data_IF_782125535623
#
_entry.id   IF_782125535623
#
_cell.length_a   1.000
_cell.length_b   1.000
_cell.length_c   1.000
_cell.angle_alpha   90.00
_cell.angle_beta   90.00
_cell.angle_gamma   90.00
#
_symmetry.space_group_name_H-M   'P 1'
#
loop_
_entity.id
_entity.type
_entity.pdbx_description
1 polymer ?
#
# COMPACT_ATOMS: atom_id res chain seq x y z
N UNK A 1 45.95 19.09 -30.21
CA UNK A 1 45.85 17.74 -30.25
C UNK A 1 44.72 17.03 -29.87
N UNK A 2 43.91 17.01 -30.58
CA UNK A 2 43.52 15.77 -31.58
C UNK A 2 43.94 14.73 -31.13
N UNK A 3 42.60 13.94 -30.76
CA UNK A 3 42.82 12.22 -31.28
C UNK A 3 41.69 11.87 -31.13
N UNK A 4 40.69 11.58 -32.42
CA UNK A 4 39.90 10.87 -32.91
C UNK A 4 39.49 8.81 -32.85
N UNK A 5 38.98 8.39 -32.41
CA UNK A 5 38.88 6.95 -32.90
C UNK A 5 37.01 6.70 -32.43
N UNK A 6 35.95 6.89 -33.26
CA UNK A 6 35.84 5.49 -34.57
C UNK A 6 35.40 4.30 -34.17
N UNK A 7 34.40 3.85 -34.89
CA UNK A 7 34.10 2.18 -34.94
C UNK A 7 33.83 2.03 -33.27
N UNK A 8 32.11 1.02 -33.49
CA UNK A 8 32.11 -0.04 -34.47
C UNK A 8 30.78 -0.31 -34.19
N UNK A 9 29.48 -0.26 -34.85
CA UNK A 9 28.40 -1.64 -34.92
C UNK A 9 28.18 -2.07 -33.21
N UNK A 10 26.57 -1.70 -33.76
CA UNK A 10 25.61 -2.30 -32.78
C UNK A 10 24.29 -3.10 -34.23
N UNK A 11 24.39 -4.04 -34.81
CA UNK A 11 23.23 -4.80 -35.39
C UNK A 11 22.41 -5.06 -34.18
N UNK A 12 21.18 -4.83 -33.93
CA UNK A 12 20.43 -5.38 -33.12
C UNK A 12 18.80 -5.93 -33.78
N UNK A 13 18.79 -6.81 -34.04
CA UNK A 13 17.76 -7.77 -34.38
C UNK A 13 16.53 -7.39 -34.14
N UNK A 14 15.32 -7.15 -35.30
CA UNK A 14 14.30 -7.46 -35.28
C UNK A 14 13.58 -8.49 -35.90
N UNK A 15 12.89 -9.36 -35.25
CA UNK A 15 12.23 -10.50 -35.96
C UNK A 15 11.01 -11.38 -34.44
N UNK A 16 10.37 -10.36 -34.22
CA UNK A 16 9.11 -11.19 -33.23
C UNK A 16 7.95 -11.61 -34.06
N UNK A 17 7.78 -13.07 -34.35
CA UNK A 17 6.91 -13.93 -34.41
C UNK A 17 6.22 -15.20 -33.62
N UNK A 18 5.36 -15.54 -33.39
CA UNK A 18 5.27 -17.18 -33.08
C UNK A 18 4.47 -16.74 -31.81
N UNK A 19 3.04 -16.47 -31.74
CA UNK A 19 1.95 -16.63 -31.13
C UNK A 19 1.13 -17.98 -31.47
N UNK A 20 1.50 -18.90 -30.83
CA UNK A 20 1.12 -20.91 -31.26
C UNK A 20 0.11 -21.20 -29.60
N UNK A 21 -1.14 -20.65 -29.82
CA UNK A 21 -2.56 -20.69 -29.03
C UNK A 21 -3.24 -22.32 -29.79
N UNK A 22 -2.47 -23.43 -28.76
CA UNK A 22 -3.52 -24.70 -28.82
C UNK A 22 -4.33 -24.95 -27.54
N UNK A 23 -5.78 -25.70 -27.69
CA UNK A 23 -5.89 -25.74 -26.85
C UNK A 23 -6.20 -27.61 -26.72
N UNK A 24 -6.51 -27.90 -25.69
CA UNK A 24 -7.30 -29.14 -25.12
C UNK A 24 -6.72 -29.97 -24.22
N UNK A 25 -7.57 -29.55 -22.91
CA UNK A 25 -8.97 -30.44 -22.26
C UNK A 25 -8.85 -31.90 -22.29
N UNK A 26 -9.56 -32.30 -20.43
CA UNK A 26 -10.13 -33.33 -20.03
C UNK A 26 -9.10 -33.44 -18.78
N UNK A 27 -9.67 -33.33 -17.53
CA UNK A 27 -11.20 -33.82 -16.82
C UNK A 27 -10.67 -35.20 -15.95
N UNK A 28 -11.30 -34.78 -14.25
CA UNK A 28 -10.90 -35.49 -13.11
C UNK A 28 -11.30 -34.54 -12.73
N UNK A 29 -12.84 -35.04 -11.64
CA UNK A 29 -13.47 -35.55 -10.92
C UNK A 29 -13.28 -36.01 -9.42
N UNK A 30 -13.46 -35.56 -8.75
CA UNK A 30 -13.58 -36.40 -7.47
C UNK A 30 -14.51 -34.92 -6.48
N UNK A 31 -15.58 -34.47 -5.77
CA UNK A 31 -16.56 -35.42 -5.72
C UNK A 31 -15.96 -35.77 -4.37
N UNK A 32 -16.61 -35.19 -3.42
CA UNK A 32 -17.24 -35.72 -2.24
C UNK A 32 -18.14 -34.17 -1.36
N UNK A 33 -19.47 -34.94 -0.87
CA UNK A 33 -20.33 -33.85 -0.57
C UNK A 33 -20.73 -34.10 1.34
N UNK A 34 -21.13 -32.56 1.27
CA UNK A 34 -21.89 -32.67 1.98
C UNK A 34 -21.94 -33.44 3.52
N UNK A 35 -22.04 -32.37 4.63
CA UNK A 35 -23.10 -32.28 5.55
C UNK A 35 -22.95 -31.03 6.52
N UNK A 36 -23.46 -30.13 5.98
CA UNK A 36 -25.42 -30.31 6.52
C UNK A 36 -24.99 -29.41 8.34
N UNK A 37 -25.45 -28.31 8.49
CA UNK A 37 -26.47 -27.77 9.65
C UNK A 37 -26.33 -26.77 9.56
N UNK A 38 -27.60 -25.89 8.77
CA UNK A 38 -27.90 -24.39 9.22
C UNK A 38 -29.53 -24.94 10.16
N UNK A 39 -29.10 -24.22 11.56
CA UNK A 39 -30.05 -24.23 12.59
C UNK A 39 -30.56 -22.44 12.25
N UNK A 40 -32.00 -22.26 12.47
CA UNK A 40 -32.25 -20.69 11.71
C UNK A 40 -33.05 -20.33 13.40
N UNK A 41 -33.09 -19.01 12.80
CA UNK A 41 -34.36 -18.23 13.45
C UNK A 41 -35.18 -18.60 14.70
N UNK A 42 -35.30 -18.06 15.71
CA UNK A 42 -35.85 -17.25 16.41
C UNK A 42 -35.77 -15.99 16.82
N UNK A 43 -36.77 -15.06 16.53
CA UNK A 43 -37.46 -14.73 16.75
C UNK A 43 -38.19 -12.92 17.35
N UNK A 44 -38.90 -12.29 16.26
CA UNK A 44 -39.66 -10.94 16.39
C UNK A 44 -40.57 -11.54 17.96
N UNK A 45 -40.20 -10.23 18.61
CA UNK A 45 -41.10 -9.95 19.70
C UNK A 45 -41.84 -8.25 19.47
N UNK A 46 -42.09 -7.89 18.89
CA UNK A 46 -43.23 -6.57 19.30
C UNK A 46 -44.40 -6.65 19.96
N UNK A 47 -44.58 -5.57 20.83
CA UNK A 47 -45.79 -5.47 21.42
C UNK A 47 -45.66 -5.23 22.91
N UNK A 48 -45.82 -4.11 23.44
CA UNK A 48 -46.44 -2.77 23.38
C UNK A 48 -47.43 -2.12 24.47
N UNK A 49 -47.00 -0.84 25.02
CA UNK A 49 -47.81 -0.34 25.97
C UNK A 49 -47.26 0.81 26.79
N UNK A 50 -47.35 2.24 26.03
CA UNK A 50 -47.48 3.82 26.80
C UNK A 50 -46.53 4.05 27.76
N UNK A 51 -46.49 5.22 28.07
CA UNK A 51 -47.10 6.75 28.22
C UNK A 51 -46.49 7.57 27.93
N UNK A 52 -46.85 9.03 27.00
CA UNK A 52 -46.49 10.33 27.39
C UNK A 52 -44.97 11.09 26.70
N UNK A 53 -45.15 11.29 25.79
CA UNK A 53 -44.74 12.92 25.55
C UNK A 53 -43.67 13.36 26.27
N UNK A 54 -42.66 14.31 26.04
CA UNK A 54 -42.28 15.35 25.56
C UNK A 54 -41.71 15.73 24.19
N UNK A 55 -42.44 17.21 24.28
CA UNK A 55 -41.38 17.34 22.45
C UNK A 55 -40.43 18.41 22.59
N UNK A 56 -39.07 18.34 21.47
CA UNK A 56 -38.62 19.14 21.22
C UNK A 56 -37.74 18.54 19.99
N UNK A 57 -38.11 18.98 18.55
CA UNK A 57 -37.28 19.63 17.98
C UNK A 57 -37.39 20.95 18.21
N UNK A 58 -35.57 21.52 17.99
CA UNK A 58 -35.62 22.08 16.42
C UNK A 58 -34.07 21.98 16.39
N UNK A 59 -33.75 21.83 14.74
CA UNK A 59 -33.08 22.48 14.24
C UNK A 59 -31.74 21.56 14.20
N UNK A 60 -30.80 21.55 12.70
CA UNK A 60 -29.80 21.13 12.40
C UNK A 60 -28.61 22.75 12.28
N UNK A 61 -28.20 22.92 12.85
CA UNK A 61 -27.19 24.21 12.72
C UNK A 61 -26.13 24.06 11.76
N UNK A 62 -26.16 23.83 10.40
CA UNK A 62 -24.77 24.09 9.89
C UNK A 62 -24.38 25.43 9.94
N UNK A 63 -22.48 25.32 10.51
CA UNK A 63 -22.15 26.24 10.11
C UNK A 63 -21.29 26.78 11.54
N UNK A 64 -20.18 26.48 12.14
CA UNK A 64 -19.18 27.00 12.00
C UNK A 64 -17.68 26.40 13.03
N UNK A 65 -16.83 26.95 11.96
CA UNK A 65 -15.43 26.97 12.24
C UNK A 65 -15.30 26.76 13.61
N UNK A 66 -14.07 25.40 13.93
CA UNK A 66 -13.08 25.69 14.38
C UNK A 66 -11.56 25.22 14.12
N UNK A 67 -10.92 25.94 13.90
CA UNK A 67 -9.25 26.12 13.87
C UNK A 67 -8.63 25.55 15.08
N UNK A 68 -8.53 24.19 14.95
CA UNK A 68 -7.91 23.20 15.44
C UNK A 68 -6.54 23.13 15.36
N UNK A 69 -5.38 23.14 16.14
CA UNK A 69 -4.04 22.93 15.73
C UNK A 69 -4.11 21.43 15.39
N UNK A 70 -4.12 20.84 14.18
CA UNK A 70 -3.45 19.84 14.03
C UNK A 70 -2.72 19.00 15.18
N UNK A 71 -3.10 17.66 15.04
CA UNK A 71 -2.64 16.64 16.10
C UNK A 71 -1.02 16.76 15.32
N UNK A 72 -0.08 17.05 16.46
CA UNK A 72 1.17 16.79 16.00
C UNK A 72 1.68 15.18 15.71
N UNK A 73 0.41 14.36 15.74
CA UNK A 73 0.62 13.07 15.24
C UNK A 73 0.13 13.25 13.53
N UNK A 74 0.07 14.44 12.87
CA UNK A 74 -0.96 14.67 11.51
C UNK A 74 0.15 13.74 10.33
N UNK A 75 1.53 13.19 10.15
CA UNK A 75 2.05 13.17 9.63
C UNK A 75 2.16 11.80 9.67
N UNK A 76 3.28 11.33 10.75
CA UNK A 76 3.68 10.05 11.11
C UNK A 76 3.18 9.33 11.45
N UNK A 77 1.89 9.67 12.07
CA UNK A 77 0.60 8.66 12.44
C UNK A 77 0.15 8.04 10.92
N UNK A 78 -0.38 9.05 9.98
CA UNK A 78 -0.72 8.77 9.14
C UNK A 78 0.31 7.95 8.08
N UNK A 79 1.13 8.00 8.29
CA UNK A 79 2.28 6.93 7.31
C UNK A 79 2.09 6.17 8.33
N UNK A 80 2.15 5.47 9.24
CA UNK A 80 2.55 4.23 9.88
C UNK A 80 1.21 3.74 9.48
N UNK A 81 -0.05 4.22 9.62
CA UNK A 81 -1.17 3.55 9.32
C UNK A 81 -1.50 3.01 8.07
N UNK A 82 -0.72 4.28 6.95
CA UNK A 82 -0.73 3.73 5.69
C UNK A 82 0.09 2.47 4.94
N UNK A 83 1.66 2.36 5.74
CA UNK A 83 2.05 1.35 6.09
C UNK A 83 1.66 0.02 6.03
N UNK A 84 0.69 -0.17 7.78
CA UNK A 84 -0.07 -1.00 8.32
C UNK A 84 -0.99 -1.60 7.43
N UNK A 85 -1.73 -0.65 6.77
CA UNK A 85 -2.88 -1.08 5.79
C UNK A 85 -2.20 -1.48 4.64
N UNK A 86 -1.29 -2.11 4.35
CA UNK A 86 -0.73 -2.08 2.71
C UNK A 86 0.30 -3.35 3.21
N UNK A 87 0.49 -3.90 1.71
CA UNK A 87 1.52 -5.20 2.41
C UNK A 87 2.99 -4.95 1.95
N UNK A 88 2.77 -3.73 2.49
CA UNK A 88 4.36 -3.63 3.57
C UNK A 88 5.07 -4.37 4.64
N UNK A 89 4.43 -4.99 5.24
CA UNK A 89 5.07 -5.32 6.34
C UNK A 89 5.21 -7.21 5.61
N UNK A 90 4.49 -7.43 4.44
CA UNK A 90 4.90 -8.45 3.69
C UNK A 90 6.83 -8.54 3.64
N UNK A 91 7.58 -7.58 3.64
CA UNK A 91 9.01 -7.37 3.40
C UNK A 91 9.50 -6.71 3.93
N UNK A 92 9.30 -6.09 4.87
CA UNK A 92 9.69 -4.73 6.02
C UNK A 92 9.15 -4.96 7.44
N UNK A 93 10.42 -4.68 7.98
CA UNK A 93 9.97 -4.58 9.86
C UNK A 93 10.89 -3.21 10.08
N UNK A 94 10.04 -2.87 11.42
CA UNK A 94 10.64 -1.43 11.86
C UNK A 94 12.21 -1.97 12.28
N UNK A 95 12.52 -2.69 12.71
CA UNK A 95 13.79 -2.57 13.58
C UNK A 95 14.70 -4.33 12.67
N UNK A 96 14.15 -4.78 11.85
CA UNK A 96 14.77 -6.41 11.48
C UNK A 96 15.03 -6.32 9.69
N UNK A 97 16.00 -6.51 9.24
CA UNK A 97 15.86 -6.91 8.02
C UNK A 97 15.34 -8.57 7.61
N UNK A 98 14.26 -8.17 6.71
CA UNK A 98 13.66 -9.27 6.10
C UNK A 98 13.83 -9.17 4.88
N UNK A 99 13.22 -9.24 3.86
CA UNK A 99 13.17 -9.09 2.58
C UNK A 99 14.35 -8.13 1.48
N UNK A 100 13.22 -6.93 2.35
CA UNK A 100 13.80 -5.57 2.58
C UNK A 100 14.37 -5.18 3.87
N UNK A 101 15.34 -3.97 3.57
CA UNK A 101 15.61 -3.41 5.04
C UNK A 101 14.66 -2.83 6.05
N UNK A 102 15.42 -3.16 7.39
CA UNK A 102 14.54 -2.30 8.42
C UNK A 102 13.88 -0.90 8.14
N UNK A 103 13.08 -0.85 8.23
CA UNK A 103 12.67 0.69 8.42
C UNK A 103 13.48 1.84 8.99
N UNK A 104 14.30 1.53 10.41
CA UNK A 104 15.47 1.98 11.10
C UNK A 104 16.87 1.63 10.39
N UNK A 105 17.17 0.95 9.40
CA UNK A 105 18.09 1.42 8.40
C UNK A 105 18.29 1.95 7.32
N UNK A 106 16.64 2.30 6.66
CA UNK A 106 16.46 3.32 5.83
C UNK A 106 16.71 5.08 6.98
N UNK A 107 15.97 4.86 7.66
CA UNK A 107 16.07 6.26 8.35
C UNK A 107 17.52 6.54 8.85
N UNK A 108 18.24 5.34 8.85
CA UNK A 108 19.34 5.85 9.32
C UNK A 108 20.85 6.23 8.34
N UNK A 109 20.29 5.77 7.20
CA UNK A 109 21.17 5.83 5.72
C UNK A 109 20.73 7.26 5.09
N UNK A 110 19.33 7.29 5.05
CA UNK A 110 18.64 9.06 4.71
C UNK A 110 18.47 10.05 5.67
N UNK A 111 19.10 10.81 5.70
CA UNK A 111 18.47 12.56 6.30
C UNK A 111 16.80 12.59 6.29
N UNK A 112 16.32 12.92 7.03
CA UNK A 112 14.88 13.34 7.31
C UNK A 112 14.83 14.57 6.40
N UNK A 113 14.57 14.56 4.73
CA UNK A 113 14.44 15.54 3.93
C UNK A 113 13.77 15.81 3.26
N UNK A 114 13.06 17.07 2.66
CA UNK A 114 12.01 16.99 1.31
C UNK A 114 12.44 16.25 0.49
N UNK A 115 13.51 16.37 -0.19
CA UNK A 115 13.79 15.66 -1.05
C UNK A 115 14.18 14.12 -0.80
N UNK A 116 15.00 13.55 -0.07
CA UNK A 116 14.93 12.20 0.73
C UNK A 116 13.59 11.53 0.70
N UNK A 117 12.56 12.79 1.13
CA UNK A 117 10.96 12.28 1.01
C UNK A 117 10.20 11.83 -0.45
N UNK A 118 10.47 12.90 -1.24
CA UNK A 118 10.38 12.66 -2.71
C UNK A 118 11.20 11.32 -3.55
N UNK A 119 12.35 11.62 -3.31
CA UNK A 119 13.26 9.96 -3.81
C UNK A 119 12.85 9.13 -3.45
N UNK A 120 12.09 8.39 -2.38
CA UNK A 120 12.25 7.34 -1.99
C UNK A 120 10.58 6.84 -2.01
N UNK A 121 9.90 7.91 -2.02
CA UNK A 121 8.40 7.81 -2.51
C UNK A 121 8.13 7.52 -3.53
N UNK A 122 9.11 7.79 -4.73
CA UNK A 122 9.15 7.69 -5.82
C UNK A 122 9.92 6.31 -6.01
N UNK A 123 10.38 5.46 -5.14
CA UNK A 123 11.51 4.17 -5.33
C UNK A 123 10.62 3.24 -4.71
N UNK A 124 9.38 3.92 -3.77
CA UNK A 124 8.00 2.87 -3.10
C UNK A 124 7.17 2.70 -4.46
N UNK A 125 6.99 3.65 -5.19
CA UNK A 125 5.83 3.78 -6.45
C UNK A 125 6.34 2.65 -7.52
N UNK A 126 7.77 3.32 -8.04
CA UNK A 126 8.72 2.67 -8.74
C UNK A 126 8.89 1.14 -8.49
N UNK A 127 9.10 1.00 -7.57
CA UNK A 127 10.28 -0.17 -7.51
C UNK A 127 11.55 -0.01 -7.29
N UNK A 128 12.70 -0.74 -7.41
CA UNK A 128 13.91 -0.83 -7.78
C UNK A 128 15.19 -1.88 -6.78
N UNK A 129 16.00 -2.14 -7.24
CA UNK A 129 17.09 -2.73 -6.94
C UNK A 129 18.87 -2.27 -6.64
N UNK A 130 19.68 -3.07 -5.46
CA UNK A 130 20.85 -2.53 -5.77
C UNK A 130 21.32 -1.95 -4.38
N UNK A 131 20.10 -0.62 -4.05
CA UNK A 131 20.66 0.07 -2.61
C UNK A 131 21.24 -0.69 -1.26
N UNK A 132 20.56 -1.90 -1.28
CA UNK A 132 20.08 -3.32 -0.28
C UNK A 132 20.68 -4.34 -1.06
N UNK A 133 21.16 -4.83 -1.70
CA UNK A 133 21.31 -5.89 -2.01
C UNK A 133 20.33 -5.91 -3.48
N UNK A 134 20.39 -7.46 -3.81
CA UNK A 134 20.16 -8.16 -5.23
C UNK A 134 18.94 -8.37 -5.13
N UNK A 135 17.96 -8.10 -4.05
CA UNK A 135 16.21 -8.42 -4.43
C UNK A 135 15.46 -6.91 -4.30
N UNK A 136 15.23 -6.96 -5.68
CA UNK A 136 14.53 -5.91 -6.14
C UNK A 136 13.00 -6.04 -5.65
N UNK A 137 13.02 -4.60 -5.01
CA UNK A 137 11.47 -4.50 -4.56
C UNK A 137 10.68 -4.48 -5.24
N UNK A 138 9.49 -4.80 -5.76
CA UNK A 138 7.91 -4.41 -6.66
C UNK A 138 7.85 -3.27 -6.44
N UNK A 139 7.02 -2.90 -7.67
CA UNK A 139 6.07 -1.46 -7.70
C UNK A 139 5.06 -1.25 -7.26
N UNK A 140 5.25 0.01 -6.50
CA UNK A 140 3.73 -0.05 -5.83
C UNK A 140 3.09 1.05 -7.15
N UNK A 141 2.16 0.94 -8.22
CA UNK A 141 1.92 1.87 -8.55
C UNK A 141 0.37 2.42 -8.53
N UNK A 142 -0.47 1.58 -7.80
CA UNK A 142 -1.28 1.76 -6.74
C UNK A 142 -1.54 3.14 -6.31
N UNK A 143 -0.51 3.79 -5.53
CA UNK A 143 -0.32 4.06 -4.36
C UNK A 143 -0.29 5.71 -4.82
N UNK A 144 -0.65 6.67 -4.06
CA UNK A 144 -0.18 8.47 -4.53
C UNK A 144 1.16 8.16 -3.70
N UNK A 145 1.74 9.52 -5.28
CA UNK A 145 2.74 10.24 -4.27
C UNK A 145 2.61 10.53 -3.20
N UNK A 146 1.74 11.39 -2.87
CA UNK A 146 1.25 12.17 -1.82
C UNK A 146 0.86 10.58 -0.24
N UNK A 147 0.51 9.88 -0.56
CA UNK A 147 0.68 8.66 0.55
C UNK A 147 1.82 8.25 0.48
N UNK A 148 2.21 8.24 -0.41
CA UNK A 148 3.86 7.69 -0.54
C UNK A 148 5.09 8.28 0.78
N UNK A 149 4.84 9.67 0.38
CA UNK A 149 5.52 10.28 0.96
C UNK A 149 4.96 10.75 2.12
N UNK A 150 4.18 11.05 2.59
CA UNK A 150 3.65 10.23 4.17
C UNK A 150 4.26 8.71 4.49
N UNK A 151 3.97 7.99 4.21
CA UNK A 151 4.88 6.69 4.66
C UNK A 151 6.42 6.77 4.78
N UNK A 152 6.75 7.74 3.50
CA UNK A 152 8.15 7.69 3.93
C UNK A 152 8.80 9.27 4.88
N UNK A 153 8.12 9.71 5.24
CA UNK A 153 8.06 10.72 6.67
C UNK A 153 8.53 9.76 7.46
N UNK A 154 6.95 9.00 8.04
CA UNK A 154 7.09 8.26 8.73
C UNK A 154 8.27 7.52 9.32
N UNK A 155 8.67 6.60 8.04
CA UNK A 155 10.37 5.78 7.65
C UNK A 155 11.31 6.54 8.35
N UNK A 156 11.83 7.83 7.71
CA UNK A 156 12.66 8.60 8.00
C UNK A 156 12.92 9.13 9.59
N UNK A 157 11.64 9.16 10.26
CA UNK A 157 11.27 9.69 11.49
C UNK A 157 11.69 8.46 12.55
N UNK A 158 11.61 7.42 12.35
CA UNK A 158 12.50 6.11 13.12
C UNK A 158 13.69 6.17 13.31
N UNK A 159 14.53 7.28 13.75
CA UNK A 159 15.83 7.27 14.41
C UNK A 159 15.94 6.85 15.78
#
# INVERSE_FOLDING_TARGET
>A
MKNAFLLLSFCAVLASCGSESDKTAGKGKEEYTLADSEETLNTDSTTGSNVTAVAHQPQIDTNSTKIGTAPTGGAVARGAQLIESSDCTGCHRENDKLLGPAYKAVAAKYPNTPANVKMLAQKVIQGGKGNWGDIAMTPHPGLSEADAQEMTRYILSLK
#
